data_IF_856136267169
#
_entry.id   IF_856136267169
#
_cell.length_a   1.000
_cell.length_b   1.000
_cell.length_c   1.000
_cell.angle_alpha   90.00
_cell.angle_beta   90.00
_cell.angle_gamma   90.00
#
_symmetry.space_group_name_H-M   'P 1'
#
loop_
_entity.id
_entity.type
_entity.pdbx_description
1 polymer ?
2 non-polymer ?
3 water ?
#
# COMPACT_ATOMS: atom_id res chain seq x y z
N UNK A 13 45.43 -2.93 -28.65
CA UNK A 13 44.75 -3.99 -29.50
C UNK A 13 43.21 -3.74 -29.66
N UNK A 14 42.70 -3.99 -30.87
CA UNK A 14 41.33 -3.62 -31.31
C UNK A 14 41.37 -2.19 -31.82
N UNK A 15 40.44 -1.84 -32.69
CA UNK A 15 40.40 -0.50 -33.22
C UNK A 15 39.14 0.14 -32.74
N UNK A 16 39.05 1.44 -32.99
CA UNK A 16 37.91 2.24 -32.57
C UNK A 16 36.58 1.81 -33.25
N UNK A 17 36.61 1.34 -34.51
CA UNK A 17 35.46 0.57 -35.02
C UNK A 17 35.00 -0.59 -34.14
N UNK A 18 35.94 -1.46 -33.71
CA UNK A 18 35.57 -2.65 -32.90
C UNK A 18 35.24 -2.32 -31.44
N UNK A 19 35.99 -1.38 -30.84
CA UNK A 19 35.66 -0.93 -29.51
C UNK A 19 34.24 -0.39 -29.52
N UNK A 20 33.89 0.46 -30.49
CA UNK A 20 32.53 1.00 -30.55
C UNK A 20 31.42 -0.05 -30.84
N UNK A 21 31.77 -1.08 -31.62
CA UNK A 21 30.90 -2.28 -31.82
C UNK A 21 30.43 -2.79 -30.48
N UNK A 22 31.43 -3.14 -29.66
CA UNK A 22 31.25 -3.63 -28.30
C UNK A 22 30.36 -2.64 -27.50
N UNK A 23 30.69 -1.34 -27.51
CA UNK A 23 29.89 -0.31 -26.76
C UNK A 23 28.42 -0.25 -27.15
N UNK A 24 28.10 -0.26 -28.45
CA UNK A 24 26.71 -0.34 -28.88
C UNK A 24 26.00 -1.61 -28.37
N UNK A 25 26.70 -2.74 -28.32
CA UNK A 25 26.11 -4.00 -27.82
C UNK A 25 25.77 -3.95 -26.36
N UNK A 26 26.69 -3.37 -25.58
CA UNK A 26 26.52 -3.21 -24.15
C UNK A 26 25.46 -2.15 -23.85
N UNK A 27 25.50 -1.03 -24.58
CA UNK A 27 24.44 0.00 -24.51
C UNK A 27 23.05 -0.56 -24.79
N UNK A 28 23.00 -1.61 -25.59
CA UNK A 28 21.75 -2.26 -25.92
C UNK A 28 21.29 -3.26 -24.84
N UNK A 29 22.23 -4.05 -24.27
CA UNK A 29 21.92 -4.93 -23.12
C UNK A 29 21.49 -4.09 -21.92
N UNK A 30 22.05 -2.90 -21.77
CA UNK A 30 21.61 -1.94 -20.73
C UNK A 30 20.14 -1.51 -20.88
N UNK A 31 19.72 -1.22 -22.11
CA UNK A 31 18.31 -1.00 -22.46
C UNK A 31 17.43 -2.22 -22.21
N UNK A 32 17.92 -3.39 -22.67
CA UNK A 32 17.25 -4.66 -22.39
C UNK A 32 17.03 -4.86 -20.86
N UNK A 33 17.96 -4.39 -20.00
CA UNK A 33 17.89 -4.59 -18.54
C UNK A 33 17.27 -3.49 -17.72
N UNK A 34 16.90 -2.39 -18.35
CA UNK A 34 16.28 -1.30 -17.65
C UNK A 34 14.85 -1.67 -17.34
N UNK A 35 14.31 -1.00 -16.33
CA UNK A 35 12.91 -1.12 -15.95
C UNK A 35 12.02 -0.90 -17.16
N UNK A 36 11.01 -1.77 -17.34
CA UNK A 36 9.97 -1.63 -18.41
C UNK A 36 8.55 -1.37 -17.94
N UNK A 37 8.22 -1.73 -16.69
CA UNK A 37 6.81 -1.76 -16.23
C UNK A 37 6.29 -0.44 -15.70
N UNK A 38 7.17 0.42 -15.22
CA UNK A 38 6.85 1.81 -14.88
C UNK A 38 8.12 2.60 -15.09
N UNK A 39 8.08 3.91 -14.85
CA UNK A 39 9.28 4.73 -14.96
C UNK A 39 9.84 4.87 -13.54
N UNK A 40 11.12 5.19 -13.40
CA UNK A 40 11.72 5.04 -12.07
C UNK A 40 11.25 6.00 -11.02
N UNK A 41 10.93 7.24 -11.41
CA UNK A 41 10.36 8.22 -10.45
C UNK A 41 9.04 7.65 -9.87
N UNK A 42 8.38 6.74 -10.60
CA UNK A 42 7.16 6.07 -10.10
C UNK A 42 7.46 4.93 -9.10
N UNK A 43 8.72 4.48 -8.99
CA UNK A 43 9.06 3.45 -8.00
C UNK A 43 9.27 4.13 -6.69
N UNK A 44 8.62 3.64 -5.65
CA UNK A 44 8.87 4.15 -4.32
C UNK A 44 10.13 3.53 -3.74
N UNK A 45 11.03 4.40 -3.26
CA UNK A 45 12.35 4.01 -2.80
C UNK A 45 13.38 4.13 -3.93
N UNK A 46 14.67 4.19 -3.59
CA UNK A 46 15.72 4.31 -4.58
C UNK A 46 16.12 2.88 -4.86
N UNK A 47 16.13 2.46 -6.12
CA UNK A 47 16.57 1.13 -6.46
C UNK A 47 18.07 0.97 -6.38
N UNK A 48 18.55 -0.04 -5.70
CA UNK A 48 19.97 -0.30 -5.57
C UNK A 48 20.41 -1.30 -6.61
N UNK A 49 19.52 -2.22 -6.96
CA UNK A 49 19.81 -3.32 -7.85
C UNK A 49 18.49 -3.82 -8.48
N UNK A 50 18.52 -4.11 -9.78
CA UNK A 50 17.35 -4.54 -10.51
C UNK A 50 17.72 -5.54 -11.56
N UNK A 51 17.27 -6.79 -11.44
CA UNK A 51 17.59 -7.85 -12.41
C UNK A 51 16.26 -8.52 -12.77
N UNK A 52 15.79 -8.21 -13.97
CA UNK A 52 14.42 -8.44 -14.34
C UNK A 52 14.01 -9.89 -14.22
N UNK A 53 12.71 -10.08 -14.04
CA UNK A 53 12.12 -11.38 -13.81
C UNK A 53 12.97 -12.16 -12.83
N UNK A 54 13.56 -11.52 -11.84
CA UNK A 54 14.49 -12.24 -10.99
C UNK A 54 14.60 -11.75 -9.54
N UNK A 55 15.33 -10.67 -9.30
CA UNK A 55 15.37 -10.01 -7.99
C UNK A 55 15.56 -8.52 -8.16
N UNK A 56 15.33 -7.80 -7.06
CA UNK A 56 15.65 -6.36 -6.99
C UNK A 56 15.64 -5.88 -5.56
N UNK A 57 16.29 -4.74 -5.34
CA UNK A 57 16.43 -4.15 -4.02
C UNK A 57 16.20 -2.64 -4.09
N UNK A 58 15.40 -2.07 -3.17
CA UNK A 58 15.23 -0.63 -3.03
C UNK A 58 15.36 -0.20 -1.58
N UNK A 59 15.87 1.01 -1.34
CA UNK A 59 15.98 1.56 0.02
C UNK A 59 15.07 2.73 0.04
N UNK A 60 14.44 2.97 1.17
CA UNK A 60 13.55 4.10 1.34
C UNK A 60 13.77 4.73 2.71
N UNK A 61 14.12 6.02 2.77
CA UNK A 61 14.26 6.57 4.10
C UNK A 61 12.97 7.17 4.47
N UNK A 62 12.69 7.06 5.76
CA UNK A 62 11.38 7.30 6.32
C UNK A 62 11.45 8.66 6.93
N UNK A 63 10.86 9.59 6.22
CA UNK A 63 10.95 11.00 6.52
C UNK A 63 9.70 11.40 7.27
N UNK A 64 9.49 12.67 7.50
CA UNK A 64 8.41 13.05 8.37
C UNK A 64 7.06 12.74 7.77
N UNK A 65 6.92 12.93 6.46
CA UNK A 65 5.65 12.73 5.81
C UNK A 65 5.34 11.28 5.56
N UNK A 66 6.25 10.37 5.93
CA UNK A 66 5.93 8.94 5.83
C UNK A 66 5.31 8.36 7.11
N UNK A 67 4.91 9.20 8.05
CA UNK A 67 4.85 8.82 9.44
C UNK A 67 3.67 9.45 10.19
N UNK A 68 2.98 8.71 11.04
CA UNK A 68 1.98 9.28 11.99
C UNK A 68 2.55 10.34 12.93
N UNK A 69 1.85 11.47 13.04
CA UNK A 69 2.37 12.57 13.84
C UNK A 69 2.29 12.26 15.33
N UNK A 70 1.37 11.39 15.71
CA UNK A 70 1.28 10.97 17.10
C UNK A 70 2.63 10.48 17.64
N UNK A 71 3.32 9.62 16.89
CA UNK A 71 4.40 8.78 17.42
C UNK A 71 5.53 8.34 16.44
N UNK A 72 5.65 9.06 15.34
CA UNK A 72 6.73 8.90 14.34
C UNK A 72 6.83 7.47 13.79
N UNK A 73 5.69 6.79 13.66
CA UNK A 73 5.66 5.46 13.05
C UNK A 73 5.33 5.55 11.57
N UNK A 74 5.95 4.71 10.77
CA UNK A 74 5.68 4.74 9.33
C UNK A 74 4.30 4.19 9.03
N UNK A 75 3.65 4.82 8.07
CA UNK A 75 2.38 4.35 7.57
C UNK A 75 2.61 3.08 6.82
N UNK A 76 1.77 2.10 7.06
CA UNK A 76 1.86 0.86 6.31
C UNK A 76 1.80 1.07 4.81
N UNK A 77 1.02 2.03 4.31
CA UNK A 77 0.92 2.17 2.85
C UNK A 77 2.21 2.59 2.17
N UNK A 78 3.12 3.23 2.91
CA UNK A 78 4.45 3.55 2.39
C UNK A 78 5.34 2.34 2.26
N UNK A 79 5.39 1.55 3.32
CA UNK A 79 6.00 0.23 3.27
C UNK A 79 5.45 -0.61 2.09
N UNK A 80 4.15 -0.57 1.92
CA UNK A 80 3.52 -1.39 0.89
C UNK A 80 3.87 -0.81 -0.45
N UNK A 81 3.90 0.50 -0.55
CA UNK A 81 4.19 1.11 -1.83
C UNK A 81 5.60 0.72 -2.28
N UNK A 82 6.53 0.66 -1.33
CA UNK A 82 7.91 0.32 -1.69
C UNK A 82 7.99 -1.06 -2.33
N UNK A 83 7.27 -1.99 -1.73
CA UNK A 83 7.36 -3.42 -2.07
C UNK A 83 6.60 -3.70 -3.34
N UNK A 84 5.42 -3.10 -3.42
CA UNK A 84 4.48 -3.31 -4.50
C UNK A 84 5.17 -2.73 -5.71
N UNK A 85 5.76 -1.54 -5.57
CA UNK A 85 6.24 -0.85 -6.76
C UNK A 85 7.48 -1.57 -7.26
N UNK A 86 8.18 -2.21 -6.33
CA UNK A 86 9.35 -2.99 -6.67
C UNK A 86 8.95 -4.33 -7.29
N UNK A 87 7.87 -4.92 -6.80
CA UNK A 87 7.33 -6.09 -7.42
C UNK A 87 6.86 -5.80 -8.83
N UNK A 88 6.48 -4.56 -9.11
CA UNK A 88 6.14 -4.19 -10.47
C UNK A 88 7.43 -4.02 -11.29
N UNK A 89 8.40 -3.34 -10.71
CA UNK A 89 9.58 -3.03 -11.46
C UNK A 89 10.34 -4.25 -11.99
N UNK A 90 10.48 -5.30 -11.17
CA UNK A 90 11.14 -6.55 -11.61
C UNK A 90 10.49 -7.29 -12.74
N UNK A 91 9.23 -6.98 -13.07
CA UNK A 91 8.60 -7.77 -14.09
C UNK A 91 9.04 -7.21 -15.44
N UNK A 92 9.60 -8.10 -16.27
CA UNK A 92 10.01 -7.72 -17.62
C UNK A 92 8.80 -7.60 -18.57
N UNK A 93 8.02 -6.54 -18.45
CA UNK A 93 6.87 -6.36 -19.32
C UNK A 93 6.44 -4.90 -19.32
N UNK A 94 6.00 -4.40 -20.48
CA UNK A 94 5.50 -3.03 -20.55
C UNK A 94 4.36 -2.84 -19.60
N UNK A 95 3.51 -3.86 -19.49
CA UNK A 95 2.42 -3.80 -18.54
C UNK A 95 2.54 -4.93 -17.52
N UNK A 96 2.48 -4.56 -16.25
CA UNK A 96 2.52 -5.50 -15.14
C UNK A 96 1.66 -4.88 -14.00
N UNK A 97 0.65 -5.60 -13.51
CA UNK A 97 -0.22 -5.04 -12.47
C UNK A 97 -0.33 -6.02 -11.32
N UNK A 98 -0.52 -5.48 -10.13
CA UNK A 98 -0.66 -6.33 -8.99
C UNK A 98 -2.08 -6.80 -8.97
N UNK A 99 -2.25 -8.12 -8.93
CA UNK A 99 -3.57 -8.76 -8.90
C UNK A 99 -3.94 -8.95 -7.44
N UNK A 100 -3.00 -9.43 -6.64
CA UNK A 100 -3.31 -9.67 -5.25
C UNK A 100 -2.06 -9.74 -4.41
N UNK A 101 -2.25 -9.53 -3.12
CA UNK A 101 -1.15 -9.62 -2.18
C UNK A 101 -1.56 -10.12 -0.81
N UNK A 102 -0.68 -10.93 -0.22
CA UNK A 102 -0.71 -11.22 1.20
C UNK A 102 0.46 -10.51 1.88
N UNK A 103 0.16 -9.70 2.88
CA UNK A 103 1.18 -8.92 3.51
C UNK A 103 1.14 -9.01 5.03
N UNK A 104 2.31 -8.76 5.61
CA UNK A 104 2.55 -8.88 7.01
C UNK A 104 3.45 -7.71 7.45
N UNK A 105 2.96 -6.95 8.42
CA UNK A 105 3.74 -5.90 9.06
C UNK A 105 4.32 -6.44 10.36
N UNK A 106 5.62 -6.73 10.31
CA UNK A 106 6.28 -7.48 11.37
C UNK A 106 6.96 -6.64 12.44
N UNK A 107 7.13 -5.36 12.26
CA UNK A 107 7.81 -4.54 13.23
C UNK A 107 7.57 -3.09 12.88
N UNK A 108 7.36 -2.27 13.90
CA UNK A 108 7.09 -0.85 13.69
C UNK A 108 8.33 -0.18 13.16
N UNK A 109 8.18 0.58 12.08
CA UNK A 109 9.31 1.40 11.62
C UNK A 109 9.11 2.87 12.02
N UNK A 110 10.18 3.43 12.55
CA UNK A 110 10.15 4.76 13.13
C UNK A 110 10.81 5.72 12.14
N UNK A 111 10.39 6.98 12.16
CA UNK A 111 10.94 7.94 11.23
C UNK A 111 12.42 8.08 11.50
N UNK A 112 13.15 8.23 10.40
CA UNK A 112 14.58 8.27 10.43
C UNK A 112 15.19 6.93 10.14
N UNK A 113 14.42 5.87 9.97
CA UNK A 113 14.96 4.59 9.55
C UNK A 113 14.98 4.49 8.02
N UNK A 114 15.97 3.77 7.51
CA UNK A 114 15.99 3.40 6.11
C UNK A 114 15.40 2.03 5.99
N UNK A 115 14.58 1.81 4.97
CA UNK A 115 13.96 0.51 4.83
C UNK A 115 14.52 -0.12 3.58
N UNK A 116 15.17 -1.26 3.71
CA UNK A 116 15.64 -2.00 2.53
C UNK A 116 14.70 -3.14 2.17
N UNK A 117 14.14 -3.05 0.97
CA UNK A 117 13.12 -3.94 0.42
C UNK A 117 13.85 -4.87 -0.50
N UNK A 118 13.68 -6.16 -0.30
CA UNK A 118 14.43 -7.17 -1.07
C UNK A 118 13.38 -8.05 -1.76
N UNK A 119 13.35 -8.05 -3.09
CA UNK A 119 12.27 -8.71 -3.86
C UNK A 119 12.86 -9.81 -4.74
N UNK A 120 12.34 -11.05 -4.66
CA UNK A 120 12.79 -12.16 -5.50
C UNK A 120 11.58 -12.70 -6.26
N UNK A 121 11.75 -13.05 -7.53
CA UNK A 121 10.69 -13.67 -8.29
C UNK A 121 10.77 -15.14 -8.03
N UNK A 122 9.79 -15.67 -7.31
CA UNK A 122 9.83 -17.05 -6.81
C UNK A 122 9.05 -18.10 -7.62
N UNK A 123 8.24 -17.68 -8.56
CA UNK A 123 7.46 -18.65 -9.32
C UNK A 123 6.61 -17.99 -10.37
N UNK A 124 6.24 -18.77 -11.38
CA UNK A 124 5.13 -18.40 -12.26
C UNK A 124 4.10 -19.53 -12.20
N UNK A 125 2.83 -19.15 -12.15
CA UNK A 125 1.78 -20.03 -11.68
C UNK A 125 0.87 -20.43 -12.82
N UNK A 126 0.71 -21.75 -13.04
CA UNK A 126 0.08 -22.27 -14.25
C UNK A 126 -1.39 -21.76 -14.32
N UNK A 127 -2.16 -21.86 -13.22
CA UNK A 127 -3.51 -21.25 -13.14
C UNK A 127 -3.47 -19.70 -13.01
N UNK A 128 -4.35 -19.09 -13.80
CA UNK A 128 -4.29 -17.67 -14.23
C UNK A 128 -2.87 -17.09 -14.46
N UNK A 129 -1.96 -17.87 -15.08
CA UNK A 129 -0.58 -17.42 -15.41
C UNK A 129 0.05 -16.20 -14.70
N UNK A 130 0.10 -16.21 -13.37
CA UNK A 130 0.70 -15.09 -12.60
C UNK A 130 2.19 -15.25 -12.35
N UNK A 131 2.92 -14.16 -12.24
CA UNK A 131 4.23 -14.23 -11.61
C UNK A 131 4.16 -13.92 -10.12
N UNK A 132 4.73 -14.82 -9.33
CA UNK A 132 4.76 -14.64 -7.90
C UNK A 132 6.10 -13.97 -7.49
N UNK A 133 5.99 -12.76 -6.95
CA UNK A 133 7.13 -12.08 -6.35
C UNK A 133 7.00 -12.06 -4.81
N UNK A 134 7.94 -12.64 -4.09
CA UNK A 134 8.05 -12.38 -2.66
C UNK A 134 8.93 -11.16 -2.39
N UNK A 135 8.56 -10.42 -1.36
CA UNK A 135 9.33 -9.24 -0.94
C UNK A 135 9.46 -9.21 0.56
N UNK A 136 10.66 -8.98 1.05
CA UNK A 136 10.83 -8.76 2.45
C UNK A 136 11.66 -7.53 2.64
N UNK A 137 11.26 -6.73 3.62
CA UNK A 137 11.95 -5.50 3.95
C UNK A 137 12.54 -5.53 5.38
N UNK A 138 13.78 -5.03 5.46
CA UNK A 138 14.54 -4.97 6.69
C UNK A 138 14.96 -3.55 7.06
N UNK A 139 15.11 -3.34 8.36
CA UNK A 139 15.78 -2.19 8.94
C UNK A 139 16.83 -2.81 9.80
N UNK A 140 18.06 -2.59 9.39
CA UNK A 140 19.15 -3.38 9.93
C UNK A 140 18.94 -4.71 9.28
N UNK A 141 19.20 -5.74 10.07
CA UNK A 141 18.88 -7.07 9.60
C UNK A 141 17.63 -7.64 10.28
N UNK A 142 16.67 -6.79 10.69
CA UNK A 142 15.38 -7.36 11.13
C UNK A 142 14.17 -6.93 10.32
N UNK A 143 13.32 -7.92 10.01
CA UNK A 143 12.21 -7.82 9.04
C UNK A 143 11.14 -6.93 9.62
N UNK A 144 10.79 -5.91 8.85
CA UNK A 144 9.70 -5.04 9.20
C UNK A 144 8.47 -5.30 8.33
N UNK A 145 8.65 -5.94 7.18
CA UNK A 145 7.53 -6.17 6.26
C UNK A 145 7.79 -7.38 5.40
N UNK A 146 6.78 -8.20 5.20
CA UNK A 146 6.90 -9.16 4.12
C UNK A 146 5.61 -9.31 3.38
N UNK A 147 5.71 -9.74 2.12
CA UNK A 147 4.58 -9.83 1.27
C UNK A 147 4.79 -10.75 0.10
N UNK A 148 3.70 -11.41 -0.29
CA UNK A 148 3.67 -12.26 -1.44
C UNK A 148 2.72 -11.64 -2.41
N UNK A 149 3.23 -11.26 -3.57
CA UNK A 149 2.49 -10.57 -4.58
C UNK A 149 2.27 -11.43 -5.81
N UNK A 150 1.02 -11.56 -6.26
CA UNK A 150 0.75 -12.18 -7.57
C UNK A 150 0.61 -11.08 -8.58
N UNK A 151 1.56 -11.01 -9.51
CA UNK A 151 1.56 -9.99 -10.54
C UNK A 151 1.02 -10.51 -11.84
N UNK A 152 0.33 -9.65 -12.58
CA UNK A 152 -0.18 -9.97 -13.91
C UNK A 152 0.68 -9.30 -15.02
N UNK A 153 0.72 -9.80 -16.29
CA UNK A 153 1.46 -9.08 -17.40
C UNK A 153 0.98 -8.94 -18.93
N UNK A 154 1.33 -9.89 -19.79
CA UNK A 154 1.03 -9.92 -21.29
C UNK A 154 2.08 -10.90 -21.89
N UNK A 155 1.78 -12.18 -21.60
CA UNK A 155 2.66 -13.36 -21.76
C UNK A 155 1.93 -14.53 -21.09
N UNK B 13 -17.27 26.60 31.99
CA UNK B 13 -18.21 26.01 33.01
C UNK B 13 -19.30 25.08 32.37
N UNK B 14 -18.89 24.10 31.57
CA UNK B 14 -19.80 23.05 31.06
C UNK B 14 -19.09 21.71 31.16
N UNK B 15 -19.84 20.72 31.64
CA UNK B 15 -19.26 19.50 32.19
C UNK B 15 -18.82 18.53 31.11
N UNK B 16 -17.86 17.67 31.45
CA UNK B 16 -17.35 16.65 30.54
C UNK B 16 -18.35 15.54 30.18
N UNK B 17 -19.36 15.28 31.03
CA UNK B 17 -20.49 14.48 30.53
C UNK B 17 -21.30 15.12 29.42
N UNK B 18 -21.77 16.35 29.66
CA UNK B 18 -22.76 17.01 28.80
C UNK B 18 -22.12 17.52 27.51
N UNK B 19 -20.85 17.88 27.61
CA UNK B 19 -20.03 18.11 26.43
C UNK B 19 -19.95 16.81 25.59
N UNK B 20 -19.65 15.66 26.22
CA UNK B 20 -19.42 14.39 25.49
C UNK B 20 -20.72 13.87 24.87
N UNK B 21 -21.83 14.18 25.55
CA UNK B 21 -23.15 13.84 25.09
C UNK B 21 -23.55 14.67 23.87
N UNK B 22 -22.97 15.87 23.72
CA UNK B 22 -23.08 16.64 22.45
C UNK B 22 -22.27 16.06 21.31
N UNK B 23 -21.15 15.43 21.61
CA UNK B 23 -20.43 14.71 20.57
C UNK B 23 -21.37 13.56 20.12
N UNK B 24 -21.84 12.68 21.02
CA UNK B 24 -22.86 11.69 20.66
C UNK B 24 -23.92 12.25 19.69
N UNK B 25 -24.36 13.50 19.90
CA UNK B 25 -25.44 14.09 19.08
C UNK B 25 -24.94 14.54 17.73
N UNK B 26 -23.83 15.26 17.70
CA UNK B 26 -23.20 15.61 16.42
C UNK B 26 -22.90 14.37 15.60
N UNK B 27 -22.42 13.34 16.27
CA UNK B 27 -22.10 12.07 15.66
C UNK B 27 -23.32 11.36 15.05
N UNK B 28 -24.50 11.51 15.67
CA UNK B 28 -25.73 10.96 15.11
C UNK B 28 -26.23 11.73 13.89
N UNK B 29 -25.97 13.03 13.78
CA UNK B 29 -26.31 13.77 12.55
C UNK B 29 -25.30 13.57 11.41
N UNK B 30 -24.02 13.51 11.72
CA UNK B 30 -22.99 13.37 10.68
C UNK B 30 -22.71 11.92 10.31
N UNK B 31 -23.33 10.99 11.04
CA UNK B 31 -22.99 9.58 10.98
C UNK B 31 -21.49 9.31 11.13
N UNK B 32 -20.79 10.17 11.88
CA UNK B 32 -19.33 10.10 11.98
C UNK B 32 -18.91 10.38 13.39
N UNK B 33 -18.54 9.29 14.07
CA UNK B 33 -17.86 9.36 15.37
C UNK B 33 -16.55 10.14 15.38
N UNK B 34 -16.13 10.47 16.59
CA UNK B 34 -14.78 10.98 16.82
C UNK B 34 -13.74 9.89 16.57
N UNK B 35 -12.70 10.21 15.80
CA UNK B 35 -11.71 9.19 15.53
C UNK B 35 -10.71 9.21 16.66
N UNK B 36 -10.28 8.02 17.14
CA UNK B 36 -9.34 7.86 18.25
C UNK B 36 -7.95 7.45 17.82
N UNK B 37 -7.83 6.70 16.73
CA UNK B 37 -6.57 6.05 16.38
C UNK B 37 -5.61 6.92 15.57
N UNK B 38 -6.14 7.78 14.69
CA UNK B 38 -5.25 8.71 13.94
C UNK B 38 -5.92 10.07 13.79
N UNK B 39 -5.14 11.07 13.42
CA UNK B 39 -5.67 12.41 13.23
C UNK B 39 -6.41 12.37 11.87
N UNK B 40 -7.31 13.30 11.60
CA UNK B 40 -8.22 13.09 10.46
C UNK B 40 -7.56 13.28 9.10
N UNK B 41 -6.74 14.34 9.01
CA UNK B 41 -5.60 14.44 8.09
C UNK B 41 -5.11 13.10 7.64
N UNK B 42 -4.88 12.18 8.57
CA UNK B 42 -4.09 11.00 8.30
C UNK B 42 -4.84 9.91 7.54
N UNK B 43 -6.16 9.99 7.42
CA UNK B 43 -6.81 8.97 6.63
C UNK B 43 -6.79 9.39 5.19
N UNK B 44 -6.57 8.41 4.32
CA UNK B 44 -6.58 8.63 2.89
C UNK B 44 -8.00 8.54 2.40
N UNK B 45 -8.47 9.64 1.86
CA UNK B 45 -9.81 9.69 1.30
C UNK B 45 -10.69 10.39 2.27
N UNK B 46 -11.87 10.80 1.79
CA UNK B 46 -12.76 11.60 2.62
C UNK B 46 -13.83 10.76 3.30
N UNK B 47 -13.85 10.85 4.63
CA UNK B 47 -14.75 10.06 5.44
C UNK B 47 -16.17 10.49 5.20
N UNK B 48 -17.04 9.51 4.98
CA UNK B 48 -18.46 9.73 4.78
C UNK B 48 -19.29 9.25 5.96
N UNK B 49 -18.90 8.10 6.49
CA UNK B 49 -19.57 7.48 7.62
C UNK B 49 -18.47 6.84 8.44
N UNK B 50 -18.58 6.88 9.77
CA UNK B 50 -17.57 6.27 10.66
C UNK B 50 -18.18 5.94 12.00
N UNK B 51 -18.57 4.68 12.13
CA UNK B 51 -19.24 4.15 13.31
C UNK B 51 -18.24 3.17 13.95
N UNK B 52 -17.61 3.58 15.06
CA UNK B 52 -16.49 2.86 15.68
C UNK B 52 -16.75 1.39 15.97
N UNK B 53 -15.70 0.64 16.23
CA UNK B 53 -15.72 -0.86 16.20
C UNK B 53 -16.79 -1.49 15.28
N UNK B 54 -17.24 -0.79 14.25
CA UNK B 54 -18.36 -1.28 13.43
C UNK B 54 -18.27 -1.18 11.88
N UNK B 55 -18.46 0.03 11.33
CA UNK B 55 -18.32 0.25 9.90
C UNK B 55 -17.92 1.68 9.60
N UNK B 56 -17.35 1.86 8.41
CA UNK B 56 -17.01 3.20 7.94
C UNK B 56 -17.02 3.22 6.41
N UNK B 57 -17.20 4.40 5.83
CA UNK B 57 -17.12 4.59 4.40
C UNK B 57 -16.21 5.77 4.10
N UNK B 58 -15.34 5.65 3.08
CA UNK B 58 -14.57 6.82 2.62
C UNK B 58 -14.68 6.95 1.12
N UNK B 59 -14.37 8.13 0.60
CA UNK B 59 -14.36 8.30 -0.85
C UNK B 59 -13.16 9.08 -1.27
N UNK B 60 -12.35 8.44 -2.12
CA UNK B 60 -11.13 9.02 -2.71
C UNK B 60 -11.37 9.37 -4.16
N UNK B 61 -10.99 10.59 -4.55
CA UNK B 61 -10.99 11.01 -5.95
C UNK B 61 -9.60 10.74 -6.50
N UNK B 62 -9.54 9.93 -7.56
CA UNK B 62 -8.28 9.61 -8.21
C UNK B 62 -7.90 10.78 -9.13
N UNK B 63 -6.93 11.56 -8.67
CA UNK B 63 -6.37 12.66 -9.44
C UNK B 63 -5.12 12.22 -10.17
N UNK B 64 -4.54 13.13 -10.96
CA UNK B 64 -3.34 12.82 -11.76
C UNK B 64 -2.19 12.32 -10.94
N UNK B 65 -2.11 12.84 -9.72
CA UNK B 65 -0.99 12.54 -8.87
C UNK B 65 -1.13 11.24 -8.17
N UNK B 66 -2.22 10.51 -8.43
CA UNK B 66 -2.41 9.15 -7.90
C UNK B 66 -2.22 8.02 -8.91
N UNK B 67 -1.95 8.35 -10.15
CA UNK B 67 -2.18 7.45 -11.27
C UNK B 67 -0.85 7.25 -12.00
N UNK B 68 -0.60 6.16 -12.70
CA UNK B 68 0.65 6.04 -13.50
C UNK B 68 0.65 6.95 -14.74
N UNK B 69 1.80 7.47 -15.12
CA UNK B 69 1.86 8.34 -16.32
C UNK B 69 1.53 7.64 -17.64
N UNK B 70 1.98 6.41 -17.87
CA UNK B 70 1.70 5.79 -19.18
C UNK B 70 0.21 5.67 -19.49
N UNK B 71 -0.62 5.47 -18.48
CA UNK B 71 -1.99 5.03 -18.75
C UNK B 71 -3.11 5.50 -17.79
N UNK B 72 -2.79 6.41 -16.90
CA UNK B 72 -3.75 6.88 -15.93
C UNK B 72 -4.53 5.77 -15.22
N UNK B 73 -3.81 4.70 -14.87
CA UNK B 73 -4.33 3.67 -13.97
C UNK B 73 -3.84 4.00 -12.56
N UNK B 74 -4.70 3.91 -11.54
CA UNK B 74 -4.34 4.29 -10.14
C UNK B 74 -3.33 3.34 -9.55
N UNK B 75 -2.44 3.85 -8.75
CA UNK B 75 -1.45 2.99 -8.14
C UNK B 75 -2.13 2.23 -7.06
N UNK B 76 -1.69 1.02 -6.86
CA UNK B 76 -2.32 0.09 -5.96
C UNK B 76 -2.16 0.62 -4.56
N UNK B 77 -1.02 1.26 -4.26
CA UNK B 77 -0.85 1.70 -2.93
C UNK B 77 -1.84 2.81 -2.52
N UNK B 78 -2.48 3.54 -3.42
CA UNK B 78 -3.44 4.55 -2.92
C UNK B 78 -4.70 3.84 -2.65
N UNK B 79 -5.11 2.93 -3.52
CA UNK B 79 -6.24 2.08 -3.18
C UNK B 79 -6.04 1.41 -1.79
N UNK B 80 -4.85 0.88 -1.55
CA UNK B 80 -4.58 0.27 -0.26
C UNK B 80 -4.60 1.27 0.89
N UNK B 81 -3.87 2.38 0.73
CA UNK B 81 -3.88 3.46 1.72
C UNK B 81 -5.29 3.84 2.13
N UNK B 82 -6.16 3.98 1.16
CA UNK B 82 -7.57 4.26 1.42
C UNK B 82 -8.18 3.21 2.35
N UNK B 83 -8.00 1.95 2.03
CA UNK B 83 -8.69 0.86 2.75
C UNK B 83 -8.06 0.71 4.11
N UNK B 84 -6.76 0.91 4.13
CA UNK B 84 -5.95 0.54 5.28
C UNK B 84 -6.22 1.56 6.33
N UNK B 85 -6.19 2.82 5.91
CA UNK B 85 -6.36 3.90 6.84
C UNK B 85 -7.78 3.88 7.35
N UNK B 86 -8.70 3.25 6.64
CA UNK B 86 -10.10 3.18 7.08
C UNK B 86 -10.28 2.13 8.15
N UNK B 87 -9.66 0.96 7.89
CA UNK B 87 -9.61 -0.15 8.84
C UNK B 87 -8.91 0.30 10.10
N UNK B 88 -8.07 1.33 10.00
CA UNK B 88 -7.50 1.90 11.19
C UNK B 88 -8.52 2.79 11.88
N UNK B 89 -9.13 3.70 11.15
CA UNK B 89 -9.97 4.66 11.80
C UNK B 89 -11.22 4.04 12.48
N UNK B 90 -11.73 2.91 11.98
CA UNK B 90 -12.91 2.27 12.62
C UNK B 90 -12.65 1.76 13.99
N UNK B 91 -11.42 1.34 14.20
CA UNK B 91 -11.03 0.80 15.50
C UNK B 91 -11.14 1.87 16.58
N UNK B 92 -11.99 1.53 17.54
CA UNK B 92 -12.26 2.31 18.74
C UNK B 92 -11.18 2.03 19.77
N UNK B 93 -10.11 2.81 19.72
CA UNK B 93 -8.91 2.59 20.55
C UNK B 93 -7.92 3.64 20.12
N UNK B 94 -7.06 4.11 21.01
CA UNK B 94 -6.13 5.16 20.58
C UNK B 94 -4.94 4.56 19.85
N UNK B 95 -4.81 3.23 19.90
CA UNK B 95 -3.79 2.62 19.12
C UNK B 95 -4.20 1.35 18.44
N UNK B 96 -4.35 1.48 17.12
CA UNK B 96 -4.62 0.37 16.19
C UNK B 96 -3.51 0.37 15.15
N UNK B 97 -2.96 -0.80 14.82
CA UNK B 97 -1.89 -0.94 13.81
C UNK B 97 -2.19 -2.19 12.95
N UNK B 98 -1.87 -2.12 11.67
CA UNK B 98 -2.19 -3.21 10.78
C UNK B 98 -1.18 -4.29 10.97
N UNK B 99 -1.63 -5.51 11.26
CA UNK B 99 -0.71 -6.63 11.48
C UNK B 99 -0.44 -7.34 10.20
N UNK B 100 -1.55 -7.69 9.57
CA UNK B 100 -1.54 -8.24 8.23
C UNK B 100 -2.75 -7.77 7.42
N UNK B 101 -2.68 -8.08 6.16
CA UNK B 101 -3.79 -7.87 5.28
C UNK B 101 -3.67 -8.78 4.12
N UNK B 102 -4.81 -9.15 3.58
CA UNK B 102 -4.81 -9.99 2.42
C UNK B 102 -5.85 -9.38 1.41
N UNK B 103 -5.35 -8.99 0.24
CA UNK B 103 -6.02 -8.02 -0.57
C UNK B 103 -6.01 -8.40 -2.03
N UNK B 104 -7.06 -8.00 -2.74
CA UNK B 104 -7.25 -8.36 -4.14
C UNK B 104 -7.55 -7.07 -4.91
N UNK B 105 -6.91 -6.90 -6.06
CA UNK B 105 -7.14 -5.79 -6.97
C UNK B 105 -7.92 -6.33 -8.18
N UNK B 106 -9.20 -5.99 -8.22
CA UNK B 106 -10.12 -6.65 -9.13
C UNK B 106 -10.55 -5.91 -10.37
N UNK B 107 -10.34 -4.62 -10.47
CA UNK B 107 -10.71 -3.86 -11.66
C UNK B 107 -9.85 -2.64 -11.61
N UNK B 108 -9.21 -2.32 -12.73
CA UNK B 108 -8.30 -1.16 -12.77
C UNK B 108 -9.03 0.13 -12.50
N UNK B 109 -8.59 0.94 -11.58
CA UNK B 109 -9.23 2.24 -11.41
C UNK B 109 -8.51 3.27 -12.29
N UNK B 110 -9.31 4.10 -12.93
CA UNK B 110 -8.83 5.15 -13.81
C UNK B 110 -8.84 6.52 -13.18
N UNK B 111 -7.85 7.34 -13.53
CA UNK B 111 -7.82 8.77 -13.12
C UNK B 111 -9.17 9.39 -13.34
N UNK B 112 -9.62 10.25 -12.45
CA UNK B 112 -10.89 10.88 -12.63
C UNK B 112 -11.99 10.19 -11.87
N UNK B 113 -11.88 8.90 -11.59
CA UNK B 113 -12.92 8.15 -10.85
C UNK B 113 -12.87 8.39 -9.34
N UNK B 114 -14.01 8.19 -8.68
CA UNK B 114 -14.10 8.23 -7.20
C UNK B 114 -14.19 6.83 -6.64
N UNK B 115 -13.26 6.45 -5.77
CA UNK B 115 -13.30 5.14 -5.21
C UNK B 115 -14.00 5.27 -3.89
N UNK B 116 -15.13 4.56 -3.73
CA UNK B 116 -15.88 4.47 -2.46
C UNK B 116 -15.52 3.18 -1.74
N UNK B 117 -14.79 3.34 -0.62
CA UNK B 117 -14.40 2.24 0.31
C UNK B 117 -15.36 2.05 1.47
N UNK B 118 -15.72 0.78 1.66
CA UNK B 118 -16.64 0.31 2.68
C UNK B 118 -16.01 -0.77 3.61
N UNK B 119 -15.62 -0.31 4.80
CA UNK B 119 -15.15 -1.15 5.92
C UNK B 119 -16.26 -1.68 6.83
N UNK B 120 -16.24 -2.99 7.03
CA UNK B 120 -17.03 -3.69 8.09
C UNK B 120 -16.06 -4.32 9.08
N UNK B 121 -16.38 -4.21 10.36
CA UNK B 121 -15.58 -4.81 11.41
C UNK B 121 -16.20 -6.12 11.58
N UNK B 122 -15.53 -7.22 11.32
CA UNK B 122 -16.21 -8.49 11.28
C UNK B 122 -15.79 -9.42 12.38
N UNK B 123 -15.00 -8.96 13.34
CA UNK B 123 -14.60 -9.78 14.50
C UNK B 123 -13.72 -8.94 15.40
N UNK B 124 -14.15 -8.78 16.65
CA UNK B 124 -13.37 -8.05 17.65
C UNK B 124 -12.86 -9.10 18.63
N UNK B 125 -11.79 -8.75 19.34
CA UNK B 125 -11.22 -9.58 20.40
C UNK B 125 -10.31 -8.71 21.27
N UNK B 126 -10.92 -7.67 21.87
CA UNK B 126 -10.24 -6.72 22.80
C UNK B 126 -9.38 -7.49 23.80
N UNK B 127 -9.95 -8.61 24.27
CA UNK B 127 -9.23 -9.67 25.01
C UNK B 127 -7.82 -9.94 24.39
N UNK B 128 -7.73 -10.86 23.41
CA UNK B 128 -6.44 -11.26 22.79
C UNK B 128 -5.88 -10.20 21.87
N UNK B 129 -6.08 -8.92 22.20
CA UNK B 129 -5.42 -7.76 21.55
C UNK B 129 -5.70 -7.34 20.09
N UNK B 130 -6.63 -8.00 19.39
CA UNK B 130 -6.78 -7.83 17.92
C UNK B 130 -8.25 -7.62 17.43
N UNK B 131 -8.41 -7.38 16.12
CA UNK B 131 -9.72 -7.10 15.47
C UNK B 131 -9.64 -7.28 13.94
N UNK B 132 -10.65 -7.86 13.29
CA UNK B 132 -10.63 -8.03 11.85
C UNK B 132 -11.51 -6.99 11.12
N UNK B 133 -10.99 -6.32 10.10
CA UNK B 133 -11.78 -5.39 9.31
C UNK B 133 -11.75 -5.79 7.85
N UNK B 134 -12.93 -5.93 7.22
CA UNK B 134 -13.02 -6.17 5.79
C UNK B 134 -13.31 -4.89 5.08
N UNK B 135 -12.50 -4.53 4.09
CA UNK B 135 -12.82 -3.41 3.20
C UNK B 135 -13.12 -3.86 1.78
N UNK B 136 -14.23 -3.36 1.24
CA UNK B 136 -14.49 -3.42 -0.19
C UNK B 136 -14.65 -2.05 -0.77
N UNK B 137 -13.97 -1.82 -1.89
CA UNK B 137 -14.01 -0.51 -2.57
C UNK B 137 -14.62 -0.61 -3.96
N UNK B 138 -15.36 0.44 -4.32
CA UNK B 138 -16.16 0.45 -5.55
C UNK B 138 -15.87 1.65 -6.38
N UNK B 139 -16.06 1.48 -7.68
CA UNK B 139 -16.19 2.61 -8.60
C UNK B 139 -17.56 2.40 -9.18
N UNK B 140 -18.42 3.37 -8.87
CA UNK B 140 -19.85 3.25 -9.00
C UNK B 140 -20.26 1.97 -8.32
N UNK B 141 -20.66 1.00 -9.13
CA UNK B 141 -21.19 -0.22 -8.60
C UNK B 141 -20.31 -1.41 -8.85
N UNK B 142 -18.99 -1.25 -8.95
CA UNK B 142 -18.15 -2.40 -9.24
C UNK B 142 -17.05 -2.53 -8.22
N UNK B 143 -16.75 -3.74 -7.73
CA UNK B 143 -15.62 -3.87 -6.80
C UNK B 143 -14.33 -3.76 -7.58
N UNK B 144 -13.49 -2.85 -7.13
CA UNK B 144 -12.17 -2.65 -7.70
C UNK B 144 -11.10 -3.17 -6.74
N UNK B 145 -11.46 -3.30 -5.47
CA UNK B 145 -10.53 -3.70 -4.43
C UNK B 145 -11.26 -4.30 -3.23
N UNK B 146 -10.70 -5.37 -2.67
CA UNK B 146 -11.19 -5.87 -1.39
C UNK B 146 -10.04 -6.37 -0.55
N UNK B 147 -10.13 -6.28 0.77
CA UNK B 147 -9.14 -6.91 1.61
C UNK B 147 -9.64 -7.30 2.98
N UNK B 148 -9.02 -8.29 3.60
CA UNK B 148 -9.19 -8.52 5.04
C UNK B 148 -8.03 -7.94 5.74
N UNK B 149 -8.25 -7.30 6.85
CA UNK B 149 -7.20 -6.65 7.55
C UNK B 149 -7.22 -7.15 8.98
N UNK B 150 -6.09 -7.67 9.46
CA UNK B 150 -5.84 -7.95 10.88
C UNK B 150 -5.27 -6.77 11.60
N UNK B 151 -6.07 -6.19 12.46
CA UNK B 151 -5.66 -5.01 13.12
C UNK B 151 -5.18 -5.43 14.49
N UNK B 152 -4.21 -4.69 14.99
CA UNK B 152 -3.77 -4.83 16.35
C UNK B 152 -4.42 -3.71 17.10
N UNK B 153 -4.67 -3.85 18.39
CA UNK B 153 -5.10 -2.69 19.18
C UNK B 153 -4.64 -2.74 20.63
N UNK B 154 -4.73 -1.60 21.29
CA UNK B 154 -4.89 -1.43 22.75
C UNK B 154 -4.00 -0.26 23.16
N UNK B 155 -4.45 0.48 24.19
CA UNK B 155 -3.56 1.31 25.08
C UNK B 155 -4.23 1.49 26.44
X LIG C 1 4.78 -8.10 19.98
X LIG C 1 3.49 -8.98 19.48
X LIG C 1 2.44 -8.15 18.76
X LIG C 1 2.88 -9.95 20.50
X LIG C 1 4.32 -9.86 18.43
X LIG C 1 3.30 -10.60 17.47
X LIG C 1 2.11 -11.07 18.33
X LIG C 1 4.12 -11.51 16.56
X LIG C 1 2.83 -9.25 16.67
X LIG C 1 3.79 -8.30 16.16
X LIG C 1 3.34 -7.46 14.96
X LIG C 1 2.71 -6.19 15.50
X LIG C 1 2.39 -8.19 13.97
X LIG C 1 4.62 -7.16 14.21
X LIG C 1 2.14 -6.39 16.80
X LIG C 1 3.65 -5.01 15.33
X LIG C 1 4.19 -4.37 16.21
X LIG C 1 3.76 -4.71 14.04
X LIG C 1 4.40 -3.65 13.31
X LIG C 1 3.13 -2.80 13.18
X LIG C 1 3.10 -1.81 12.06
X LIG C 1 3.88 -0.85 12.01
X LIG C 1 2.13 -2.01 11.19
X LIG C 1 1.80 -1.26 9.98
X LIG C 1 1.95 0.25 10.20
X LIG C 1 0.42 0.85 10.93
X LIG C 1 -0.68 1.17 9.62
X LIG C 1 -0.94 2.64 9.51
X LIG C 1 -1.77 3.07 8.36
X LIG C 1 -1.15 0.29 8.91
X LIG C 1 -1.31 3.07 7.19
X LIG C 1 -2.90 3.43 8.71
X LIG D 1 -6.45 -11.79 -15.12
X LIG D 1 -7.34 -12.62 -16.20
X LIG D 1 -7.65 -14.00 -15.59
X LIG D 1 -6.69 -12.53 -17.59
X LIG D 1 -8.76 -11.82 -16.15
X LIG D 1 -9.33 -11.27 -14.72
X LIG D 1 -9.19 -12.36 -13.66
X LIG D 1 -10.63 -10.46 -14.81
X LIG D 1 -7.98 -10.36 -14.59
X LIG D 1 -8.10 -8.99 -14.26
X LIG D 1 -7.50 -8.77 -12.88
X LIG D 1 -6.42 -7.82 -13.19
X LIG D 1 -6.82 -10.02 -12.30
X LIG D 1 -8.53 -8.16 -11.94
X LIG D 1 -5.83 -8.35 -14.39
X LIG D 1 -7.02 -6.43 -13.20
X LIG D 1 -7.70 -5.91 -14.06
X LIG D 1 -6.73 -5.88 -12.03
X LIG D 1 -6.82 -4.58 -11.41
X LIG D 1 -5.29 -4.42 -11.31
X LIG D 1 -4.82 -3.18 -10.65
X LIG D 1 -5.31 -2.11 -10.94
X LIG D 1 -3.88 -3.26 -9.75
X LIG D 1 -3.31 -2.16 -8.95
X LIG D 1 -2.73 -1.10 -9.88
X LIG D 1 -1.12 -1.71 -10.34
X LIG D 1 -0.19 -1.69 -8.87
X LIG D 1 0.14 -0.37 -8.35
X LIG D 1 1.59 -0.12 -8.32
X LIG D 1 0.15 -2.67 -8.27
X LIG D 1 2.30 -0.89 -8.99
X LIG D 1 1.94 0.82 -7.58
#
# INVERSE_FOLDING_TARGET
>A
MRGSHHHHHHGSELSIPELRERIKNVAEKTLEDEVKSLSLDEVIGEIIDLELDDQAISILEIKQEHVFSRNQIARGHHLFAQANSLAVAVIDDELALTASADIRFTRQVKQGERVVAKAKVTAVEKEKGRTVVEVNSYVGEEIVFSGRFDMYRSKHS
>B
MRGSHHHHHHGSELSIPELRERIKNVAEKTLEDEVKSLSLDEVIGEIIDLELDDQAISILEIKQEHVFSRNQIARGHHLFAQANSLAVAVIDDELALTASADIRFTRQVKQGERVVAKAKVTAVEKEKGRTVVEVNSYVGEEIVFSGRFDMYRSKHS
>C hetero
1 MLC O5' P1 O11 O12 O6 P2 O21 O22 O7 CPB CPA CP7 CP9 CP8 OP3 CP6 OP2 NP2 CP5 CP4 CP3 OP1 NP1 CP2 CP1 S CM1 CM2 CM3 OM2 OM3 OM4
>D hetero
1 MLC O5' P1 O11 O12 O6 P2 O21 O22 O7 CPB CPA CP7 CP9 CP8 OP3 CP6 OP2 NP2 CP5 CP4 CP3 OP1 NP1 CP2 CP1 S CM1 CM2 CM3 OM2 OM3 OM4
#
